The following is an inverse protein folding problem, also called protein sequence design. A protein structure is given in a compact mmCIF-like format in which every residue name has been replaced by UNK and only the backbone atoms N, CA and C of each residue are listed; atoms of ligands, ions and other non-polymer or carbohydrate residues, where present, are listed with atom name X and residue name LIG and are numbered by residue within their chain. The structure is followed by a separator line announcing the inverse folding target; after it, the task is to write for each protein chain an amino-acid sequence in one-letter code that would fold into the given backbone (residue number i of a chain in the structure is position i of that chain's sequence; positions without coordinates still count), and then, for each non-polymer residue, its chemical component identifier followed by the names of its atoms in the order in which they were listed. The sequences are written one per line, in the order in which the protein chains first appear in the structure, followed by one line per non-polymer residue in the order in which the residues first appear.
data_IF_536509144733
#
_entry.id   IF_536509144733
#
_cell.length_a   1.000
_cell.length_b   1.000
_cell.length_c   1.000
_cell.angle_alpha   90.00
_cell.angle_beta   90.00
_cell.angle_gamma   90.00
#
_symmetry.space_group_name_H-M   'P 1'
#
loop_
_entity.id
_entity.type
_entity.pdbx_description
1 polymer ?
#
# COMPACT_ATOMS: atom_id res chain seq x y z
N UNK A 1 -18.51 0.86 10.94
CA UNK A 1 -18.24 0.68 8.99
C UNK A 1 -19.94 0.53 8.44
N UNK A 2 -20.12 1.21 7.31
CA UNK A 2 -21.63 1.10 7.36
C UNK A 2 -21.48 -0.16 6.71
N UNK A 3 -22.91 -1.01 6.43
CA UNK A 3 -23.07 -2.57 6.44
C UNK A 3 -22.50 -3.10 4.64
N UNK A 4 -21.72 -1.85 3.83
CA UNK A 4 -21.76 -2.54 2.62
C UNK A 4 -19.78 -1.92 2.17
N UNK A 5 -19.32 -1.97 2.94
CA UNK A 5 -17.59 -1.41 2.82
C UNK A 5 -17.23 -2.59 2.80
N UNK A 6 -16.19 -2.99 1.66
CA UNK A 6 -15.02 -4.43 2.35
C UNK A 6 -13.70 -3.53 2.61
N UNK A 7 -13.08 -4.10 3.45
CA UNK A 7 -11.47 -3.69 3.94
C UNK A 7 -10.64 -4.34 3.00
N UNK A 8 -9.95 -3.43 2.20
CA UNK A 8 -9.35 -4.11 0.55
C UNK A 8 -7.93 -4.72 1.52
N UNK A 9 -7.67 -4.42 3.06
CA UNK A 9 -6.43 -4.78 3.66
C UNK A 9 -6.47 -5.89 3.92
N UNK A 10 -5.49 -7.20 3.46
CA UNK A 10 -6.15 -8.31 4.37
C UNK A 10 -5.88 -8.45 5.88
N UNK A 11 -6.52 -9.46 6.60
CA UNK A 11 -6.57 -9.44 8.31
C UNK A 11 -5.16 -10.25 8.83
N UNK A 12 -4.72 -9.56 9.51
CA UNK A 12 -3.53 -10.02 10.06
C UNK A 12 -2.16 -8.30 9.57
N UNK A 13 -2.70 -7.64 8.23
CA UNK A 13 -1.52 -7.07 7.91
C UNK A 13 -1.38 -5.87 8.88
N UNK A 14 0.18 -6.05 9.47
CA UNK A 14 0.76 -4.82 10.07
C UNK A 14 1.05 -3.90 9.03
N UNK A 15 1.66 -2.67 9.84
CA UNK A 15 2.42 -1.73 9.71
C UNK A 15 3.66 -1.64 10.10
N UNK A 16 5.15 -1.98 9.30
CA UNK A 16 5.78 -2.08 10.43
C UNK A 16 6.82 -1.28 10.47
N UNK A 17 7.14 -0.57 9.66
CA UNK A 17 7.67 0.72 9.62
C UNK A 17 7.48 1.74 8.62
N UNK A 18 7.21 3.30 9.12
CA UNK A 18 6.73 3.90 8.12
C UNK A 18 8.36 5.14 8.34
N UNK A 19 8.80 5.68 7.28
CA UNK A 19 9.58 6.89 6.99
C UNK A 19 9.22 7.74 5.97
N UNK A 20 9.70 9.19 5.77
CA UNK A 20 9.79 9.96 4.64
C UNK A 20 10.98 10.33 4.38
N UNK A 21 11.52 10.44 3.37
CA UNK A 21 13.00 10.99 2.98
C UNK A 21 12.71 12.63 2.11
N UNK A 22 14.04 12.82 1.86
CA UNK A 22 14.42 14.37 1.48
C UNK A 22 13.30 14.66 0.42
N UNK A 23 13.29 13.79 -0.21
CA UNK A 23 12.53 13.51 -1.62
C UNK A 23 10.66 13.58 -1.55
N UNK A 24 10.56 13.36 -0.57
CA UNK A 24 8.99 13.50 0.11
C UNK A 24 8.41 12.30 -0.67
N UNK A 25 8.77 10.98 -0.47
CA UNK A 25 8.85 9.73 -0.83
C UNK A 25 8.76 8.77 0.43
N UNK A 26 7.01 8.53 0.95
CA UNK A 26 6.68 8.10 1.72
C UNK A 26 6.97 6.23 1.55
N UNK A 27 7.93 5.46 2.60
CA UNK A 27 8.22 4.05 2.60
C UNK A 27 7.00 3.94 3.67
N UNK A 28 6.11 2.74 3.11
CA UNK A 28 5.23 2.11 4.24
C UNK A 28 5.46 0.64 4.08
N UNK A 29 6.53 0.53 5.15
CA UNK A 29 6.81 -1.37 4.86
C UNK A 29 5.84 -2.00 5.73
N UNK A 30 4.69 -3.20 5.37
CA UNK A 30 3.95 -3.81 5.85
C UNK A 30 4.41 -4.94 5.73
N UNK A 31 3.42 -6.15 6.66
CA UNK A 31 4.14 -7.16 7.14
C UNK A 31 3.86 -8.10 5.58
N UNK A 32 4.38 -9.18 5.36
CA UNK A 32 4.12 -10.02 3.91
C UNK A 32 2.36 -10.66 4.35
N UNK A 33 0.97 -10.45 5.41
CA UNK A 33 0.16 -10.96 5.37
C UNK A 33 -0.39 -9.97 4.40
N UNK A 34 0.22 -8.75 3.82
CA UNK A 34 -0.73 -7.88 3.18
C UNK A 34 -0.53 -8.58 1.65
N UNK A 35 0.54 -9.69 1.32
CA UNK A 35 0.70 -10.09 0.27
C UNK A 35 -0.13 -11.50 -0.14
N UNK A 36 0.74 -12.07 0.92
CA UNK A 36 -0.28 -13.96 1.67
C UNK A 36 -2.12 -13.57 1.70
N UNK A 37 -2.22 -12.81 1.99
CA UNK A 37 -3.77 -12.54 2.76
C UNK A 37 -4.63 -11.83 1.03
N UNK A 38 -4.13 -11.64 0.12
CA UNK A 38 -4.81 -11.20 -0.72
C UNK A 38 -5.83 -12.02 -1.82
N UNK A 39 -6.91 -11.74 -1.89
CA UNK A 39 -7.67 -12.90 -2.49
C UNK A 39 -8.84 -12.02 -3.26
N UNK A 40 -8.59 -12.64 -4.76
CA UNK A 40 -9.08 -12.12 -5.66
C UNK A 40 -8.41 -12.02 -6.78
N UNK A 41 -8.48 -11.30 -7.81
CA UNK A 41 -7.41 -10.32 -9.18
C UNK A 41 -7.11 -9.09 -9.10
N UNK A 42 -6.69 -8.53 -10.53
CA UNK A 42 -6.51 -7.60 -10.46
C UNK A 42 -7.11 -6.62 -9.88
N UNK A 43 -8.60 -6.67 -9.54
CA UNK A 43 -9.79 -5.84 -8.69
C UNK A 43 -9.68 -5.35 -7.48
N UNK A 44 -8.91 -6.46 -6.92
CA UNK A 44 -8.89 -6.45 -5.63
C UNK A 44 -7.69 -5.65 -4.92
N UNK A 45 -6.59 -5.98 -5.79
CA UNK A 45 -4.87 -5.70 -5.93
C UNK A 45 -4.85 -4.02 -5.87
N UNK A 46 -5.73 -3.85 -7.26
CA UNK A 46 -6.44 -2.08 -7.46
C UNK A 46 -6.34 -1.26 -5.99
N UNK A 47 -7.23 -2.24 -5.60
CA UNK A 47 -8.50 -1.74 -4.90
C UNK A 47 -7.35 -1.60 -3.32
N UNK A 48 -6.70 -2.76 -3.04
CA UNK A 48 -5.77 -2.68 -1.87
C UNK A 48 -5.02 -1.65 -1.54
N UNK A 49 -3.88 -1.31 -3.22
CA UNK A 49 -2.77 -0.32 -3.38
C UNK A 49 -3.47 1.35 -3.37
N UNK A 50 -5.07 0.99 -4.07
CA UNK A 50 -5.34 2.69 -4.01
C UNK A 50 -5.84 3.08 -2.94
N UNK A 51 -6.36 1.82 -2.09
CA UNK A 51 -6.50 2.74 -0.49
C UNK A 51 -5.60 3.20 0.40
N UNK A 52 -4.45 2.44 -0.13
CA UNK A 52 -3.05 2.81 0.69
C UNK A 52 -3.00 3.99 0.21
N UNK A 53 -2.77 4.42 -1.28
CA UNK A 53 -2.23 5.72 -1.48
C UNK A 53 -3.19 6.78 -1.51
N UNK A 54 -4.41 6.91 -1.51
CA UNK A 54 -5.66 7.17 -1.18
C UNK A 54 -5.23 8.21 0.46
N UNK A 55 -4.94 7.14 1.10
CA UNK A 55 -5.15 7.46 2.60
C UNK A 55 -4.15 8.06 2.70
N UNK A 56 -3.20 7.95 1.96
CA UNK A 56 -1.62 9.05 2.62
C UNK A 56 -1.73 10.07 1.86
N UNK A 57 -2.16 10.23 0.51
CA UNK A 57 -1.86 11.94 0.26
C UNK A 57 -3.04 12.50 0.74
N UNK A 58 -3.78 12.02 0.82
CA UNK A 58 -5.16 12.86 1.54
C UNK A 58 -4.93 13.23 3.09
N UNK A 59 -4.34 12.49 3.71
CA UNK A 59 -4.01 12.78 4.76
C UNK A 59 -2.66 13.36 5.11
N UNK A 60 -1.45 13.44 4.03
CA UNK A 60 -0.55 14.05 4.23
C UNK A 60 0.16 15.20 2.90
N UNK A 61 -1.00 15.84 2.80
CA UNK A 61 -0.80 16.42 1.13
C UNK A 61 0.20 17.26 0.97
N UNK A 62 0.86 18.34 1.87
CA UNK A 62 2.03 19.01 1.74
C UNK A 62 3.63 17.97 2.28
N UNK A 63 3.33 16.80 2.58
CA UNK A 63 4.72 16.22 3.24
C UNK A 63 4.85 15.18 2.30
N UNK A 64 4.14 14.78 1.23
CA UNK A 64 4.49 13.45 0.74
C UNK A 64 4.29 13.37 -0.76
N UNK A 65 5.00 13.54 -1.52
CA UNK A 65 4.71 13.66 -3.52
C UNK A 65 4.69 12.06 -4.07
N UNK A 66 5.30 10.51 -2.85
CA UNK A 66 5.27 9.71 -3.85
C UNK A 66 5.13 8.64 -2.59
N UNK A 67 4.77 7.58 -2.72
CA UNK A 67 4.47 6.30 -2.15
C UNK A 67 5.25 5.21 -2.66
N UNK A 68 6.19 4.47 -1.51
CA UNK A 68 6.81 3.19 -1.97
C UNK A 68 6.08 1.85 -1.25
N UNK A 69 5.77 0.95 -1.44
CA UNK A 69 5.24 0.14 -0.51
C UNK A 69 6.45 -0.87 -0.37
N UNK A 70 6.60 -1.31 0.84
CA UNK A 70 7.55 -2.20 0.83
C UNK A 70 6.60 -3.77 1.93
N UNK A 71 7.73 -4.73 1.65
CA UNK A 71 6.94 -5.69 2.29
C UNK A 71 8.25 -6.29 3.39
N UNK A 72 7.61 -6.24 3.85
CA UNK A 72 9.15 -6.86 5.19
C UNK A 72 10.43 -6.74 4.99
N UNK A 73 9.95 -5.27 4.44
CA UNK A 73 11.37 -4.41 4.61
C UNK A 73 11.89 -4.62 2.90
N UNK A 74 11.34 -4.81 2.32
CA UNK A 74 11.86 -5.33 0.97
C UNK A 74 10.72 -4.88 -0.11
N UNK A 75 11.45 -4.02 -1.02
CA UNK A 75 10.90 -3.52 -2.79
C UNK A 75 10.31 -5.27 -2.86
N UNK A 76 9.04 -5.20 -3.60
CA UNK A 76 8.31 -6.15 -4.42
C UNK A 76 7.86 -5.72 -5.56
N UNK A 77 7.57 -6.20 -6.27
CA UNK A 77 6.97 -6.09 -7.99
C UNK A 77 5.53 -6.28 -7.77
N UNK A 78 5.10 -6.74 -7.13
CA UNK A 78 3.65 -6.77 -7.42
C UNK A 78 3.03 -7.47 -5.98
N UNK A 79 1.63 -7.09 -5.38
CA UNK A 79 1.19 -7.52 -3.88
C UNK A 79 0.46 -8.74 -4.11
N UNK A 80 -0.17 -9.45 -5.46
CA UNK A 80 -0.74 -10.04 -6.21
C UNK A 80 -0.60 -10.44 -7.40
N UNK A 81 0.51 -10.31 -7.81
CA UNK A 81 0.46 -10.31 -9.53
C UNK A 81 0.40 -9.69 -10.74
N UNK A 82 -0.70 -8.79 -10.13
CA UNK A 82 -1.02 -8.10 -11.55
C UNK A 82 -1.01 -6.47 -11.64
N UNK A 83 -0.52 -5.65 -10.43
CA UNK A 83 -0.10 -4.09 -10.46
C UNK A 83 1.27 -4.34 -10.19
N UNK A 84 1.80 -3.34 -10.92
CA UNK A 84 3.71 -2.96 -10.42
C UNK A 84 3.51 -1.92 -9.75
N UNK A 85 4.55 -2.40 -8.73
CA UNK A 85 4.61 -1.55 -7.77
C UNK A 85 6.20 -1.48 -7.15
N UNK A 86 7.03 -1.96 -8.15
CA UNK A 86 8.80 -1.89 -8.08
C UNK A 86 9.11 -1.01 -7.93
N UNK A 87 8.32 0.72 -8.55
CA UNK A 87 8.42 1.90 -7.84
C UNK A 87 8.01 2.73 -7.14
N UNK A 88 8.34 3.94 -6.86
CA UNK A 88 7.38 4.87 -5.31
C UNK A 88 5.91 5.38 -6.96
N UNK A 89 4.82 5.30 -6.33
CA UNK A 89 3.58 5.92 -7.00
C UNK A 89 3.31 6.87 -6.83
N UNK A 90 2.47 7.56 -7.54
CA UNK A 90 2.12 9.05 -7.42
C UNK A 90 0.62 8.42 -7.73
N UNK A 91 -0.68 9.73 -7.34
CA UNK A 91 -1.88 9.77 -6.91
C UNK A 91 -1.74 10.78 -8.73
#
# INVERSE_FOLDING_TARGET
TPTNYRNPIPRGTLLNEVYIDTQKTAYLDFSHHLTDGQIGGTTAEIMSVNAILLTVFDALPEAVKHVQILIDGKEVETLAGHLNISQPLRY
#
